data_IF_736498313255
#
_entry.id   IF_736498313255
#
_cell.length_a   1.000
_cell.length_b   1.000
_cell.length_c   1.000
_cell.angle_alpha   90.00
_cell.angle_beta   90.00
_cell.angle_gamma   90.00
#
_symmetry.space_group_name_H-M   'P 1'
#
loop_
_entity.id
_entity.type
_entity.pdbx_description
1 polymer ?
#
# COMPACT_ATOMS: atom_id res chain seq x y z
N UNK A 1 9.19 -25.55 0.86
CA UNK A 1 9.38 -24.36 1.53
C UNK A 1 9.09 -23.01 1.23
N UNK A 2 7.65 -22.25 1.41
CA UNK A 2 7.47 -20.88 1.43
C UNK A 2 7.98 -20.39 2.27
N UNK A 3 9.38 -20.09 2.48
CA UNK A 3 10.10 -19.37 3.39
C UNK A 3 9.95 -17.85 2.84
N UNK A 4 9.54 -16.76 3.74
CA UNK A 4 9.64 -15.39 3.67
C UNK A 4 8.77 -14.31 2.23
N UNK A 5 7.14 -15.25 2.92
CA UNK A 5 6.46 -14.15 2.95
C UNK A 5 6.37 -13.49 4.12
N UNK A 6 6.73 -12.00 4.04
CA UNK A 6 7.07 -10.83 5.39
C UNK A 6 5.86 -10.86 5.67
N UNK A 7 6.52 -11.11 7.60
CA UNK A 7 5.17 -11.00 8.34
C UNK A 7 3.78 -10.38 7.96
N UNK A 8 3.06 -11.66 8.34
CA UNK A 8 1.40 -11.00 8.10
C UNK A 8 1.22 -10.43 9.46
N UNK A 9 0.56 -9.59 9.62
CA UNK A 9 -0.25 -9.03 10.70
C UNK A 9 -1.78 -9.09 10.88
N UNK A 10 -2.35 -10.14 11.82
CA UNK A 10 -3.36 -10.53 11.68
C UNK A 10 -3.88 -9.94 13.27
N UNK A 11 -4.04 -8.61 13.57
CA UNK A 11 -5.20 -8.11 14.94
C UNK A 11 -6.60 -7.36 14.20
N UNK A 12 -6.83 -8.88 14.83
CA UNK A 12 -8.85 -8.48 14.31
C UNK A 12 -9.39 -7.04 15.41
N UNK A 13 -8.88 -7.08 16.07
CA UNK A 13 -9.13 -6.17 17.59
C UNK A 13 -9.14 -5.17 17.04
N UNK A 14 -8.35 -4.71 16.60
CA UNK A 14 -7.60 -3.24 16.11
C UNK A 14 -7.73 -2.84 14.70
N UNK A 15 -8.13 -3.88 13.78
CA UNK A 15 -7.98 -3.77 12.55
C UNK A 15 -9.13 -4.00 12.02
N UNK A 16 -10.08 -3.86 12.64
CA UNK A 16 -11.90 -4.39 12.00
C UNK A 16 -12.20 -3.01 11.67
N UNK A 17 -12.42 -2.92 10.74
CA UNK A 17 -13.06 -1.33 9.94
C UNK A 17 -12.29 -0.58 10.54
N UNK A 18 -11.02 -0.68 10.68
CA UNK A 18 -10.01 0.46 10.70
C UNK A 18 -9.52 1.55 9.47
N UNK A 19 -10.01 3.09 9.83
CA UNK A 19 -9.24 3.84 8.64
C UNK A 19 -7.73 3.05 8.26
N UNK A 20 -7.29 3.74 6.99
CA UNK A 20 -6.47 3.95 5.88
C UNK A 20 -5.34 4.54 7.19
N UNK A 21 -5.93 5.52 8.14
CA UNK A 21 -4.77 6.32 8.90
C UNK A 21 -4.67 5.90 9.97
N UNK A 22 -5.52 5.19 10.42
CA UNK A 22 -5.15 4.31 11.56
C UNK A 22 -4.18 3.03 11.41
N UNK A 23 -4.59 2.65 10.65
CA UNK A 23 -3.50 1.00 9.49
C UNK A 23 -2.23 1.89 9.78
N UNK A 24 -2.02 3.31 8.96
CA UNK A 24 -0.32 3.54 8.74
C UNK A 24 -0.10 3.92 10.48
N UNK A 25 -1.12 4.21 10.99
CA UNK A 25 -0.18 4.76 12.59
C UNK A 25 0.27 3.61 13.11
N UNK A 26 -0.65 1.86 13.52
CA UNK A 26 -0.37 1.11 13.63
C UNK A 26 0.81 0.61 13.39
N UNK A 27 1.24 0.44 11.65
CA UNK A 27 2.47 0.39 10.92
C UNK A 27 3.95 1.19 10.91
N UNK A 28 2.71 2.53 11.63
CA UNK A 28 4.51 2.88 12.18
C UNK A 28 4.99 2.68 12.95
N UNK A 29 4.23 2.46 14.14
CA UNK A 29 4.46 1.51 15.57
C UNK A 29 5.57 0.64 15.06
N UNK A 30 4.71 -0.41 14.40
CA UNK A 30 5.04 -1.70 14.28
C UNK A 30 6.63 -1.29 13.57
N UNK A 31 7.13 -0.57 12.55
CA UNK A 31 8.22 -0.48 12.21
C UNK A 31 9.17 0.39 13.20
N UNK A 32 8.45 1.33 14.01
CA UNK A 32 9.32 2.01 15.55
C UNK A 32 9.99 0.52 16.55
N UNK A 33 8.98 0.05 16.26
CA UNK A 33 9.36 -1.42 16.83
C UNK A 33 10.77 -2.33 16.51
N UNK A 34 10.68 -2.49 15.30
CA UNK A 34 11.94 -2.94 14.66
C UNK A 34 13.29 -3.25 15.48
N UNK A 35 13.94 -5.23 15.13
CA UNK A 35 14.53 -5.00 16.06
C UNK A 35 15.32 -6.35 15.50
N UNK A 36 16.71 -6.37 15.69
CA UNK A 36 17.43 -7.64 14.88
C UNK A 36 16.68 -8.99 15.32
N UNK A 37 15.81 -9.04 16.71
CA UNK A 37 15.54 -10.18 16.95
C UNK A 37 14.21 -10.77 16.04
N UNK A 38 13.09 -9.83 15.75
CA UNK A 38 12.20 -9.63 15.03
C UNK A 38 12.28 -9.89 13.49
N UNK A 39 13.64 -8.97 12.58
CA UNK A 39 13.68 -8.22 11.60
C UNK A 39 14.82 -8.63 10.61
N UNK A 40 15.67 -9.32 11.57
CA UNK A 40 17.40 -9.98 11.27
C UNK A 40 18.14 -8.83 11.56
N UNK A 41 19.23 -9.78 10.85
CA UNK A 41 20.57 -8.74 11.39
C UNK A 41 20.85 -8.02 10.60
N UNK A 42 21.14 -6.15 11.36
CA UNK A 42 20.75 -5.00 10.71
C UNK A 42 19.54 -4.27 10.41
N UNK A 43 18.72 -4.87 10.45
CA UNK A 43 17.10 -4.48 10.65
C UNK A 43 17.16 -2.90 11.49
N UNK A 44 17.71 -2.75 12.74
CA UNK A 44 18.05 -1.31 12.86
C UNK A 44 18.66 0.12 12.44
N UNK A 45 19.78 -1.27 11.96
CA UNK A 45 20.62 0.22 10.77
C UNK A 45 20.34 1.25 9.75
N UNK A 46 20.71 2.50 9.85
CA UNK A 46 20.14 3.68 9.31
C UNK A 46 19.63 3.10 7.79
N UNK A 47 20.63 2.39 7.44
CA UNK A 47 20.52 1.96 5.50
C UNK A 47 18.79 1.00 5.33
N UNK A 48 18.84 0.47 6.37
CA UNK A 48 17.59 -0.35 6.16
C UNK A 48 16.63 0.01 6.97
N UNK A 49 16.36 1.23 7.63
CA UNK A 49 15.19 2.14 7.74
C UNK A 49 14.39 2.76 6.33
N UNK A 50 15.41 3.07 5.35
CA UNK A 50 14.69 3.02 4.30
C UNK A 50 14.28 2.16 3.17
N UNK A 51 13.98 1.08 3.09
CA UNK A 51 13.74 -0.02 2.59
C UNK A 51 12.11 0.05 2.60
N UNK A 52 11.55 -0.24 1.35
CA UNK A 52 10.42 0.13 1.20
C UNK A 52 8.90 -1.17 2.07
N UNK A 53 9.65 -1.67 2.69
CA UNK A 53 9.42 -2.84 3.98
C UNK A 53 9.00 -2.16 5.08
N UNK A 54 9.72 -1.01 5.81
CA UNK A 54 9.77 -0.25 6.56
C UNK A 54 9.00 1.01 6.09
N UNK A 55 8.82 1.10 5.28
CA UNK A 55 7.96 2.80 4.54
C UNK A 55 6.72 2.58 4.35
N UNK A 56 6.27 1.39 3.46
CA UNK A 56 5.10 0.76 2.72
C UNK A 56 4.63 -0.55 3.74
N UNK A 57 2.80 -0.46 3.41
CA UNK A 57 2.48 -1.72 3.80
C UNK A 57 1.54 -2.05 3.03
N UNK A 58 0.90 -3.14 2.62
CA UNK A 58 0.12 -3.93 1.37
C UNK A 58 -1.48 -3.80 2.50
N UNK A 59 -2.72 -3.15 2.10
CA UNK A 59 -3.26 -3.06 2.90
C UNK A 59 -5.13 -3.84 1.73
N UNK A 60 -5.70 -4.60 2.41
CA UNK A 60 -6.88 -5.44 1.70
C UNK A 60 -7.79 -4.84 2.15
N UNK A 61 -9.34 -4.21 2.29
CA UNK A 61 -10.07 -4.50 2.65
C UNK A 61 -11.36 -4.94 1.76
N UNK A 62 -12.42 -4.60 2.11
CA UNK A 62 -13.43 -5.69 1.51
C UNK A 62 -13.68 -5.24 -0.01
N UNK A 63 -13.77 -3.74 -0.49
CA UNK A 63 -13.42 -3.96 -1.60
C UNK A 63 -12.41 -4.78 -2.69
N UNK A 64 -11.42 -4.49 -1.78
CA UNK A 64 -10.39 -5.30 -2.64
C UNK A 64 -10.77 -6.36 -2.51
N UNK A 65 -11.03 -7.49 -1.90
CA UNK A 65 -11.69 -8.80 -1.83
C UNK A 65 -12.84 -9.16 -3.12
N UNK A 66 -13.56 -8.12 -3.06
CA UNK A 66 -14.74 -8.03 -4.01
C UNK A 66 -13.89 -8.05 -5.38
N UNK A 67 -12.63 -7.48 -5.61
CA UNK A 67 -12.47 -7.71 -6.69
C UNK A 67 -11.53 -9.27 -6.79
N UNK A 68 -11.55 -10.15 -6.72
CA UNK A 68 -11.14 -11.57 -5.92
C UNK A 68 -12.19 -12.51 -6.24
N UNK A 69 -13.56 -11.68 -6.01
CA UNK A 69 -15.09 -12.86 -6.25
C UNK A 69 -15.47 -12.47 -7.71
N UNK A 70 -15.42 -11.61 -8.38
CA UNK A 70 -15.05 -11.56 -10.22
C UNK A 70 -14.09 -12.26 -10.64
N UNK A 71 -13.45 -13.34 -10.00
CA UNK A 71 -12.34 -14.08 -10.74
C UNK A 71 -13.19 -15.31 -11.10
N UNK A 72 -13.09 -15.81 -12.33
CA UNK A 72 -13.82 -17.34 -12.43
C UNK A 72 -13.31 -18.48 -11.30
N UNK A 73 -14.03 -19.40 -11.42
CA UNK A 73 -13.37 -20.47 -10.29
C UNK A 73 -12.60 -21.34 -10.83
N UNK A 74 -12.48 -21.53 -11.93
CA UNK A 74 -11.27 -22.12 -12.76
C UNK A 74 -9.77 -21.27 -12.88
N UNK A 75 -9.62 -20.11 -12.27
CA UNK A 75 -8.48 -19.27 -12.05
C UNK A 75 -7.70 -20.11 -11.47
N UNK A 76 -6.21 -20.18 -12.22
CA UNK A 76 -4.99 -21.24 -12.47
C UNK A 76 -3.72 -19.68 -12.48
N UNK A 77 -4.18 -18.82 -12.21
CA UNK A 77 -2.81 -17.58 -12.01
C UNK A 77 -2.17 -17.42 -13.53
N UNK A 78 -2.50 -17.63 -14.95
CA UNK A 78 -2.00 -17.15 -15.61
C UNK A 78 -1.74 -15.33 -15.79
N UNK A 79 0.29 -15.26 -15.96
CA UNK A 79 0.30 -13.76 -15.99
C UNK A 79 0.24 -12.93 -16.88
N UNK A 80 -0.73 -12.96 -17.47
CA UNK A 80 -1.08 -11.83 -18.49
C UNK A 80 -2.81 -11.49 -18.60
N UNK A 81 -3.71 -12.59 -18.15
CA UNK A 81 -4.80 -12.44 -18.25
C UNK A 81 -5.90 -11.78 -17.03
N UNK A 82 -5.17 -11.25 -15.77
CA UNK A 82 -5.36 -11.05 -14.53
C UNK A 82 -4.52 -9.40 -14.23
N UNK A 83 -6.00 -8.29 -14.09
CA UNK A 83 -5.16 -7.66 -13.01
C UNK A 83 -6.32 -6.52 -12.63
N UNK A 84 -7.67 -7.40 -12.48
CA UNK A 84 -8.64 -6.72 -11.44
C UNK A 84 -8.20 -6.96 -10.08
N UNK A 85 -7.47 -7.77 -10.18
CA UNK A 85 -6.96 -7.76 -8.39
C UNK A 85 -6.23 -6.46 -7.87
N UNK A 86 -7.52 -5.86 -6.97
CA UNK A 86 -6.84 -4.89 -6.51
C UNK A 86 -6.21 -4.84 -5.16
N UNK A 87 -5.43 -4.20 -4.76
CA UNK A 87 -4.79 -4.34 -3.22
C UNK A 87 -4.89 -2.21 -2.85
N UNK A 88 -4.70 -2.15 -1.54
CA UNK A 88 -4.14 -0.59 -1.56
C UNK A 88 -2.34 -0.67 -0.80
N UNK A 89 -1.75 0.56 -1.17
CA UNK A 89 -0.26 0.44 -0.68
C UNK A 89 -0.84 2.15 0.15
N UNK A 90 -0.75 1.34 1.36
CA UNK A 90 -0.14 2.64 2.44
C UNK A 90 0.65 3.22 2.49
N UNK A 91 0.90 4.52 2.73
CA UNK A 91 2.76 4.98 2.86
C UNK A 91 2.52 5.51 4.13
N UNK A 92 3.17 4.71 4.99
CA UNK A 92 3.70 5.06 6.29
C UNK A 92 4.59 6.25 6.68
N UNK A 93 5.01 6.94 5.60
CA UNK A 93 6.23 8.32 5.81
C UNK A 93 4.82 9.09 5.80
N UNK A 94 4.14 9.10 5.05
CA UNK A 94 3.02 10.08 4.73
C UNK A 94 2.71 11.40 6.14
N UNK A 95 3.00 12.23 6.26
CA UNK A 95 1.93 13.15 6.93
C UNK A 95 0.91 14.28 5.73
N UNK A 96 0.06 15.01 6.62
CA UNK A 96 -0.46 15.63 5.85
C UNK A 96 -0.18 17.13 5.57
N UNK A 97 1.26 16.99 6.08
CA UNK A 97 1.85 18.63 6.07
C UNK A 97 2.60 18.71 5.44
N UNK A 98 3.39 18.13 4.35
CA UNK A 98 4.44 17.70 3.51
C UNK A 98 3.45 18.47 2.32
N UNK A 99 3.76 19.85 2.35
CA UNK A 99 3.23 20.49 0.95
C UNK A 99 3.09 19.96 -0.06
N UNK A 100 2.04 19.54 -0.78
CA UNK A 100 1.82 19.31 -2.32
C UNK A 100 2.06 19.92 -3.47
N UNK A 101 2.71 19.27 -4.34
CA UNK A 101 3.42 20.48 -5.62
C UNK A 101 2.90 21.29 -5.98
N UNK A 102 1.47 20.73 -6.07
CA UNK A 102 0.47 21.66 -6.80
C UNK A 102 -0.81 22.59 -6.31
N UNK A 103 -0.81 23.47 -7.06
CA UNK A 103 -2.35 24.45 -6.28
C UNK A 103 -3.55 23.75 -6.55
N UNK A 104 -3.77 22.93 -6.38
CA UNK A 104 -5.22 22.36 -6.70
C UNK A 104 -6.07 21.85 -5.55
N UNK A 105 -7.15 22.58 -5.25
CA UNK A 105 -7.97 22.15 -4.09
C UNK A 105 -8.53 20.62 -4.77
N UNK A 106 -8.08 19.11 -4.15
CA UNK A 106 -9.24 17.84 -5.20
C UNK A 106 -9.80 17.66 -4.09
N UNK A 107 -11.34 16.75 -4.87
CA UNK A 107 -12.21 16.46 -4.06
C UNK A 107 -11.76 15.68 -2.50
N UNK A 108 -12.47 15.82 -1.37
CA UNK A 108 -12.10 15.12 0.05
C UNK A 108 -11.91 13.67 -0.24
N UNK A 109 -10.72 12.96 0.17
CA UNK A 109 -10.61 11.79 0.50
C UNK A 109 -10.13 11.44 2.29
N UNK A 110 -11.03 11.22 3.00
CA UNK A 110 -10.82 10.65 4.66
C UNK A 110 -10.23 11.92 4.85
N UNK A 111 -10.82 13.23 4.53
CA UNK A 111 -10.17 14.36 5.46
C UNK A 111 -9.08 14.55 4.15
N UNK A 112 -8.47 14.67 3.59
CA UNK A 112 -7.22 14.85 2.51
C UNK A 112 -7.51 15.57 0.69
N UNK A 113 -7.97 16.93 0.93
CA UNK A 113 -7.85 17.57 -0.49
C UNK A 113 -6.61 17.66 -1.29
N UNK A 114 -5.18 17.03 -0.70
CA UNK A 114 -4.34 16.95 -1.25
C UNK A 114 -4.99 16.28 -2.71
N UNK A 115 -3.49 16.73 -3.12
CA UNK A 115 -3.09 15.54 -4.43
C UNK A 115 -2.73 14.06 -4.43
N UNK A 116 -1.83 13.82 -3.51
CA UNK A 116 -1.38 12.58 -2.47
C UNK A 116 -1.82 12.39 -0.85
N UNK A 117 -2.87 11.09 -1.39
CA UNK A 117 -3.46 11.38 0.38
C UNK A 117 -3.00 9.86 1.20
N UNK A 118 -1.24 9.81 0.49
CA UNK A 118 -0.43 9.27 1.42
C UNK A 118 -1.03 7.56 1.03
N UNK A 119 -2.00 7.24 0.54
CA UNK A 119 -2.37 5.77 -0.27
C UNK A 119 -2.83 5.98 -1.89
N UNK A 120 -2.85 4.52 -2.09
CA UNK A 120 -3.24 4.44 -3.50
C UNK A 120 -3.27 3.21 -3.71
N UNK A 121 -4.67 2.85 -4.59
CA UNK A 121 -5.12 1.25 -5.21
C UNK A 121 -3.59 0.67 -6.20
N UNK A 122 -3.51 -0.46 -6.31
CA UNK A 122 -2.48 -0.62 -6.69
C UNK A 122 -3.19 -2.61 -7.20
N UNK A 123 -2.93 -2.37 -8.75
CA UNK A 123 -3.22 -4.03 -9.13
C UNK A 123 -2.03 -4.97 -8.61
N UNK A 124 -2.46 -6.35 -7.90
CA UNK A 124 -1.75 -7.28 -7.79
C UNK A 124 -0.51 -7.25 -8.84
N UNK A 125 -0.91 -7.06 -9.63
CA UNK A 125 0.87 -7.35 -10.43
C UNK A 125 1.57 -6.77 -10.46
N UNK A 126 1.08 -5.24 -10.38
CA UNK A 126 2.54 -3.93 -10.49
C UNK A 126 3.02 -3.96 -9.01
N UNK A 127 2.54 -4.90 -7.71
CA UNK A 127 3.40 -5.01 -6.34
C UNK A 127 4.80 -5.15 -5.96
N UNK A 128 5.36 -5.94 -7.33
CA UNK A 128 6.57 -6.21 -7.26
C UNK A 128 7.57 -5.21 -7.87
N UNK A 129 7.42 -4.95 -9.21
CA UNK A 129 7.78 -3.18 -9.79
C UNK A 129 7.75 -2.23 -8.95
N UNK A 130 6.25 -2.08 -8.49
CA UNK A 130 6.11 -0.63 -7.41
C UNK A 130 7.44 -0.97 -5.95
N UNK A 131 7.55 -2.46 -5.70
CA UNK A 131 8.12 -2.80 -4.66
C UNK A 131 9.88 -2.31 -4.66
N UNK A 132 10.57 -2.52 -5.86
CA UNK A 132 11.95 -2.35 -6.47
C UNK A 132 11.76 -1.02 -6.49
N UNK A 133 10.97 -0.32 -7.22
CA UNK A 133 10.83 1.44 -7.23
C UNK A 133 10.74 2.15 -6.23
N UNK A 134 10.02 1.59 -5.58
CA UNK A 134 9.99 2.03 -3.97
C UNK A 134 11.75 2.42 -3.09
N UNK A 135 12.43 1.50 -3.48
CA UNK A 135 13.93 1.50 -3.06
C UNK A 135 14.41 3.04 -3.50
N UNK A 136 14.36 3.83 -4.67
CA UNK A 136 14.67 4.84 -4.80
C UNK A 136 14.07 6.58 -5.20
N UNK A 137 12.58 5.80 -5.10
CA UNK A 137 11.48 6.80 -5.22
C UNK A 137 10.47 6.62 -4.26
N UNK A 138 9.50 8.17 -3.91
CA UNK A 138 8.36 7.65 -3.16
C UNK A 138 7.56 7.72 -4.07
N UNK A 139 6.55 6.60 -3.20
CA UNK A 139 5.32 6.32 -3.30
C UNK A 139 4.81 7.01 -4.40
N UNK A 140 4.48 8.19 -4.32
CA UNK A 140 3.94 9.61 -4.64
C UNK A 140 4.07 9.60 -6.28
N UNK A 141 5.28 9.48 -6.12
CA UNK A 141 6.03 9.55 -7.98
C UNK A 141 6.09 8.24 -8.28
N UNK A 142 5.59 7.11 -8.07
CA UNK A 142 5.55 6.11 -8.83
C UNK A 142 4.15 5.44 -9.76
N UNK A 143 4.08 6.07 -10.78
CA UNK A 143 2.90 5.76 -11.37
C UNK A 143 1.69 6.07 -10.71
N UNK A 144 1.53 7.06 -9.69
CA UNK A 144 0.67 7.61 -8.71
C UNK A 144 -0.76 8.16 -9.43
N UNK A 145 -1.58 7.22 -9.28
CA UNK A 145 -3.50 7.85 -9.63
C UNK A 145 -3.91 8.66 -8.30
N UNK A 146 -4.59 8.92 -8.35
CA UNK A 146 -5.48 9.30 -7.24
C UNK A 146 -6.68 8.75 -6.59
N UNK A 147 -6.80 8.10 -6.09
CA UNK A 147 -8.31 7.42 -5.36
C UNK A 147 -9.37 7.85 -5.87
N UNK A 148 -10.41 7.65 -6.74
CA UNK A 148 -10.37 5.62 -7.13
C UNK A 148 -10.07 5.49 -8.21
N UNK A 149 -9.14 6.69 -8.51
CA UNK A 149 -8.08 5.22 -9.69
C UNK A 149 -7.28 4.42 -9.36
N UNK A 150 -7.09 3.25 -10.48
CA UNK A 150 -6.11 2.43 -9.89
C UNK A 150 -4.74 2.40 -10.54
N UNK A 151 -3.65 2.32 -9.82
CA UNK A 151 -2.17 2.63 -10.74
C UNK A 151 -1.62 1.58 -11.22
N UNK A 152 -1.19 0.76 -12.54
CA UNK A 152 -0.54 2.35 -13.18
C UNK A 152 -0.92 3.30 -13.92
N UNK A 153 -1.98 2.66 -14.34
CA UNK A 153 -2.51 3.42 -15.48
C UNK A 153 -3.96 4.23 -15.35
N UNK A 154 -4.53 4.04 -14.17
CA UNK A 154 -6.10 4.94 -14.35
C UNK A 154 -6.68 4.93 -15.07
N UNK A 155 -7.33 3.93 -15.92
CA UNK A 155 -8.09 3.27 -17.22
C UNK A 155 -9.49 2.79 -16.41
N UNK A 156 -9.09 2.03 -14.63
CA UNK A 156 -9.99 1.20 -13.98
C UNK A 156 -10.69 2.57 -12.31
N UNK A 157 -11.15 2.41 -12.01
CA UNK A 157 -11.25 2.94 -10.82
C UNK A 157 -12.11 1.88 -10.05
N UNK A 158 -11.84 1.86 -8.22
CA UNK A 158 -12.65 1.21 -7.86
C UNK A 158 -14.16 1.99 -7.39
N UNK A 159 -14.99 0.62 -7.13
CA UNK A 159 -16.16 1.57 -6.57
C UNK A 159 -16.29 2.46 -5.48
N UNK A 160 -16.79 3.49 -5.47
CA UNK A 160 -17.19 4.74 -4.52
C UNK A 160 -17.77 4.07 -2.90
#
# INVERSE_FOLDING_TARGET
>A
MLTNLGPVISDRATLDGASKAEVRKHFRSWCEARSEERDGRGATGPRTQGLPRFKHCVYVDRKCLDTLARLPANYRGARMDLSNMVTVIIDGAFDKRTPGDDEGSYPDIEGCTERYVGWRYEEVEMLVGTYEESHQYPLSHIDYKRPPLISPFGHESMPA
#
